data_IF_148047646041
#
_entry.id   IF_148047646041
#
_cell.length_a   1.000
_cell.length_b   1.000
_cell.length_c   1.000
_cell.angle_alpha   90.00
_cell.angle_beta   90.00
_cell.angle_gamma   90.00
#
_symmetry.space_group_name_H-M   'P 1'
#
loop_
_entity.id
_entity.type
_entity.pdbx_description
1 polymer ?
#
# COMPACT_ATOMS: atom_id res chain seq x y z
N UNK A 1 -13.32 -9.54 -1.39
CA UNK A 1 -12.84 -8.35 -2.34
C UNK A 1 -10.91 -8.02 -1.61
N UNK A 2 -9.99 -8.18 -2.79
CA UNK A 2 -8.71 -8.21 -1.76
C UNK A 2 -8.37 -6.68 -2.32
N UNK A 3 -7.79 -6.27 -1.31
CA UNK A 3 -7.26 -4.66 -1.58
C UNK A 3 -5.42 -5.05 -1.94
N UNK A 4 -5.09 -4.52 -3.19
CA UNK A 4 -3.72 -4.85 -3.39
C UNK A 4 -3.15 -3.31 -2.88
N UNK A 5 -2.73 -3.40 -1.70
CA UNK A 5 -1.84 -2.00 -1.39
C UNK A 5 -0.39 -1.89 -2.52
N UNK A 6 -0.57 -0.46 -2.96
CA UNK A 6 1.19 -0.10 -4.19
C UNK A 6 1.98 -0.30 -2.82
N UNK A 7 3.18 -1.06 -2.58
CA UNK A 7 4.18 -1.15 -2.49
C UNK A 7 5.21 -0.60 -3.11
N UNK A 8 6.44 0.45 -2.80
CA UNK A 8 7.43 0.93 -3.78
C UNK A 8 8.16 -0.24 -4.32
N UNK A 9 8.96 0.12 -5.36
CA UNK A 9 9.47 -1.11 -6.14
C UNK A 9 10.92 -1.66 -5.25
N UNK A 10 11.14 -1.21 -4.91
CA UNK A 10 12.44 -1.78 -3.77
C UNK A 10 11.54 -3.07 -2.49
N UNK A 11 10.51 -2.37 -2.05
CA UNK A 11 10.10 -3.31 -1.57
C UNK A 11 9.28 -4.38 -1.91
N UNK A 12 8.81 -4.16 -2.99
CA UNK A 12 7.82 -5.55 -4.12
C UNK A 12 9.35 -6.56 -3.96
N UNK A 13 10.60 -6.30 -4.83
CA UNK A 13 11.54 -7.57 -4.66
C UNK A 13 12.24 -8.02 -3.43
N UNK A 14 11.99 -7.09 -2.03
CA UNK A 14 12.38 -8.16 -1.22
C UNK A 14 11.23 -9.36 -0.88
N UNK A 15 10.22 -8.42 -0.86
CA UNK A 15 8.99 -9.88 -0.49
C UNK A 15 8.99 -11.10 -1.77
N UNK A 16 8.48 -10.04 -2.90
CA UNK A 16 8.50 -11.08 -4.18
C UNK A 16 9.25 -12.52 -4.48
N UNK A 17 10.58 -12.27 -3.85
CA UNK A 17 11.67 -13.19 -4.47
C UNK A 17 12.06 -14.43 -3.18
N UNK A 18 11.24 -14.16 -1.66
CA UNK A 18 11.68 -14.78 -0.56
C UNK A 18 11.10 -15.35 0.05
N UNK A 19 9.64 -16.02 -0.53
CA UNK A 19 8.93 -16.95 0.37
C UNK A 19 7.67 -16.50 1.25
N UNK A 20 8.04 -14.98 1.16
CA UNK A 20 7.39 -14.49 2.47
C UNK A 20 5.95 -14.42 2.39
N UNK A 21 5.37 -15.11 3.23
CA UNK A 21 3.74 -14.98 3.38
C UNK A 21 3.25 -13.44 4.22
N UNK A 22 2.16 -12.73 4.10
CA UNK A 22 1.58 -12.24 4.73
C UNK A 22 0.20 -11.86 4.81
N UNK A 23 -0.11 -11.77 6.50
CA UNK A 23 -1.54 -11.96 6.64
C UNK A 23 -1.87 -10.01 6.97
N UNK A 24 -2.76 -9.73 7.11
CA UNK A 24 -2.83 -8.33 7.58
C UNK A 24 -4.94 -8.14 7.83
N UNK A 25 -4.95 -8.13 9.12
CA UNK A 25 -5.93 -7.97 9.47
C UNK A 25 -6.43 -6.71 9.68
N UNK A 26 -7.09 -5.62 9.76
CA UNK A 26 -7.73 -4.15 9.85
C UNK A 26 -9.11 -4.19 10.16
N UNK A 27 -9.06 -3.18 11.12
CA UNK A 27 -10.26 -2.13 11.12
C UNK A 27 -10.55 -0.94 10.50
N UNK A 28 -11.23 -0.39 9.58
CA UNK A 28 -11.58 1.11 9.55
C UNK A 28 -12.90 1.63 9.65
N UNK A 29 -12.57 2.70 10.19
CA UNK A 29 -13.60 3.60 11.04
C UNK A 29 -14.21 4.46 10.28
N UNK A 30 -14.07 4.90 8.75
CA UNK A 30 -14.96 5.75 7.86
C UNK A 30 -13.91 5.89 6.80
N UNK A 31 -14.26 6.75 5.30
CA UNK A 31 -13.84 6.86 4.66
C UNK A 31 -14.24 8.44 3.73
N UNK A 32 -13.85 9.11 3.11
CA UNK A 32 -13.81 10.47 2.69
C UNK A 32 -13.79 9.93 1.55
N UNK A 33 -14.20 11.24 0.22
CA UNK A 33 -13.82 11.50 -1.44
C UNK A 33 -13.13 12.34 -1.26
N UNK A 34 -12.05 12.74 -2.04
CA UNK A 34 -11.20 14.24 -2.15
C UNK A 34 -11.37 14.05 -3.49
N UNK A 35 -11.57 14.74 -4.38
CA UNK A 35 -11.55 15.64 -6.07
C UNK A 35 -10.66 17.01 -6.06
N UNK A 36 -9.75 16.25 -6.76
CA UNK A 36 -8.86 17.05 -7.35
C UNK A 36 -8.52 17.53 -9.01
N UNK A 37 -8.80 18.78 -9.23
CA UNK A 37 -8.58 19.52 -10.79
C UNK A 37 -7.35 19.92 -11.12
N UNK A 38 -6.78 18.87 -11.99
CA UNK A 38 -5.28 19.75 -12.44
C UNK A 38 -5.76 20.33 -13.98
N UNK A 39 -4.43 20.89 -14.08
CA UNK A 39 -4.30 21.69 -15.51
C UNK A 39 -3.49 20.88 -16.32
N UNK A 40 -3.58 19.80 -17.25
CA UNK A 40 -2.88 19.10 -17.84
C UNK A 40 -1.54 20.13 -18.60
N UNK A 41 -0.65 18.56 -19.30
CA UNK A 41 0.60 19.84 -20.13
C UNK A 41 -0.30 19.68 -21.77
N UNK A 42 -0.99 19.02 -22.06
CA UNK A 42 -1.89 18.82 -23.17
C UNK A 42 -2.94 19.68 -23.59
N UNK A 43 -2.67 20.54 -24.71
CA UNK A 43 -3.17 21.43 -24.96
C UNK A 43 -5.15 21.05 -25.82
N UNK A 44 -5.00 19.53 -25.70
CA UNK A 44 -6.33 18.99 -26.30
C UNK A 44 -7.30 18.48 -25.06
N UNK A 45 -6.78 18.18 -24.19
CA UNK A 45 -7.25 17.88 -23.02
C UNK A 45 -6.57 18.69 -21.74
N UNK A 46 -7.15 20.19 -21.80
CA UNK A 46 -6.46 21.56 -20.59
C UNK A 46 -6.81 20.48 -19.09
N UNK A 47 -8.00 20.02 -19.09
CA UNK A 47 -7.61 19.97 -17.39
C UNK A 47 -8.17 18.10 -17.03
N UNK A 48 -7.43 17.28 -16.12
CA UNK A 48 -7.72 15.89 -16.02
C UNK A 48 -8.78 16.17 -13.97
N UNK A 49 -9.67 15.49 -13.89
CA UNK A 49 -9.72 15.32 -12.66
C UNK A 49 -9.55 13.60 -11.71
N UNK A 50 -8.74 14.19 -10.85
CA UNK A 50 -8.70 12.32 -10.09
C UNK A 50 -9.47 12.99 -8.95
N UNK A 51 -10.33 11.76 -8.63
CA UNK A 51 -10.97 11.35 -7.62
C UNK A 51 -10.31 10.06 -6.42
N UNK A 52 -9.88 10.69 -5.09
CA UNK A 52 -9.07 10.00 -4.89
C UNK A 52 -10.21 9.41 -3.23
N UNK A 53 -10.21 8.12 -3.17
CA UNK A 53 -11.07 8.10 -1.47
C UNK A 53 -10.13 7.09 -0.88
N UNK A 54 -10.43 8.34 0.78
CA UNK A 54 -9.36 8.53 1.33
C UNK A 54 -9.75 7.71 3.00
N UNK A 55 -8.92 6.24 3.09
CA UNK A 55 -9.59 5.94 4.57
C UNK A 55 -8.94 6.73 5.91
N UNK A 56 -9.70 6.63 6.39
CA UNK A 56 -9.29 7.63 8.16
C UNK A 56 -9.84 6.83 9.26
N UNK A 57 -8.85 6.71 10.41
CA UNK A 57 -8.60 5.92 11.58
C UNK A 57 -8.83 4.57 11.13
N UNK A 58 -7.67 3.95 10.90
CA UNK A 58 -7.96 2.54 9.87
C UNK A 58 -6.73 2.48 10.97
N UNK A 59 -7.00 0.90 11.52
CA UNK A 59 -6.08 0.22 12.69
C UNK A 59 -5.81 -0.89 11.83
N UNK A 60 -4.85 -1.22 11.27
CA UNK A 60 -4.10 -2.75 10.79
C UNK A 60 -3.24 -3.48 11.73
N UNK A 61 -3.59 -4.65 11.66
CA UNK A 61 -2.21 -5.94 12.29
C UNK A 61 -1.78 -6.59 11.15
N UNK A 62 -0.51 -6.17 11.28
CA UNK A 62 0.03 -7.24 9.61
C UNK A 62 1.01 -8.12 10.47
N UNK A 63 1.39 -8.93 9.88
CA UNK A 63 1.81 -10.19 10.21
C UNK A 63 2.50 -10.87 9.37
N UNK A 64 3.98 -11.38 9.26
CA UNK A 64 5.19 -11.77 8.53
C UNK A 64 5.24 -13.44 9.00
N UNK A 65 5.36 -13.74 7.74
CA UNK A 65 6.14 -15.55 8.32
C UNK A 65 6.93 -15.60 6.48
N UNK A 66 7.83 -16.31 7.66
CA UNK A 66 9.12 -17.35 6.59
C UNK A 66 9.31 -18.15 7.29
N UNK A 67 10.13 -19.34 6.39
CA UNK A 67 10.92 -20.56 6.92
C UNK A 67 12.25 -19.88 7.08
N UNK A 68 12.80 -19.61 6.97
CA UNK A 68 14.10 -18.16 6.84
C UNK A 68 14.34 -17.30 7.99
N UNK A 69 14.62 -17.78 9.16
CA UNK A 69 14.74 -17.29 10.66
C UNK A 69 15.72 -15.85 10.35
N UNK A 70 16.85 -15.79 9.91
CA UNK A 70 17.64 -14.80 9.23
C UNK A 70 17.19 -13.59 8.71
N UNK A 71 15.69 -13.98 7.43
CA UNK A 71 15.01 -12.92 6.98
C UNK A 71 13.97 -12.21 7.80
N UNK A 72 13.76 -13.18 9.13
CA UNK A 72 12.78 -12.57 9.65
C UNK A 72 13.38 -11.88 10.75
N UNK A 73 14.60 -11.84 11.30
CA UNK A 73 15.55 -11.31 11.78
C UNK A 73 16.14 -10.07 11.52
N UNK A 74 16.07 -10.20 9.72
CA UNK A 74 16.65 -8.96 8.88
C UNK A 74 15.29 -7.95 8.93
N UNK A 75 13.83 -8.22 8.88
CA UNK A 75 12.68 -7.91 8.66
C UNK A 75 12.73 -6.89 9.88
N UNK A 76 12.64 -7.51 11.11
CA UNK A 76 12.55 -7.14 12.77
C UNK A 76 13.46 -5.85 12.84
N UNK A 77 14.75 -5.66 12.14
CA UNK A 77 15.94 -4.75 12.63
C UNK A 77 15.33 -3.55 11.70
N UNK A 78 14.35 -3.23 10.47
CA UNK A 78 13.89 -2.48 9.92
C UNK A 78 12.73 -1.89 10.02
N UNK A 79 11.87 -2.23 11.24
CA UNK A 79 10.75 -1.67 11.58
C UNK A 79 11.11 -1.46 12.68
#
# INVERSE_FOLDING_TARGET
MRHWVLMRKQRKTFFEGKGFQIGVKGKSEGKTNDLWKYRTLNPEKPTSVLSREILYKNTFLIAFTNENATLIAQLKRRF
#
